data_IF_921327950185
#
_entry.id   IF_921327950185
#
_cell.length_a   1.000
_cell.length_b   1.000
_cell.length_c   1.000
_cell.angle_alpha   90.00
_cell.angle_beta   90.00
_cell.angle_gamma   90.00
#
_symmetry.space_group_name_H-M   'P 1'
#
loop_
_entity.id
_entity.type
_entity.pdbx_description
1 polymer ?
#
# COMPACT_ATOMS: atom_id res chain seq x y z
N UNK A 1 -13.16 -27.41 6.70
CA UNK A 1 -11.88 -26.81 7.02
C UNK A 1 -10.84 -26.46 5.98
N UNK A 2 -10.86 -26.60 4.73
CA UNK A 2 -9.69 -25.84 3.77
C UNK A 2 -10.29 -24.56 3.30
N UNK A 3 -11.94 -24.42 3.16
CA UNK A 3 -12.43 -22.95 2.84
C UNK A 3 -12.75 -22.15 4.01
N UNK A 4 -12.46 -22.39 5.34
CA UNK A 4 -12.09 -21.42 6.20
C UNK A 4 -10.36 -21.05 6.76
N UNK A 5 -9.76 -22.06 6.33
CA UNK A 5 -7.75 -22.06 6.36
C UNK A 5 -7.73 -21.11 5.63
N UNK A 6 -8.49 -21.03 4.19
CA UNK A 6 -8.26 -20.21 2.83
C UNK A 6 -8.66 -18.90 3.57
N UNK A 7 -9.67 -18.62 3.76
CA UNK A 7 -10.36 -17.33 3.84
C UNK A 7 -9.61 -16.73 5.66
N UNK A 8 -9.10 -17.47 5.63
CA UNK A 8 -8.54 -17.05 7.41
C UNK A 8 -7.13 -16.35 6.48
N UNK A 9 -6.58 -17.23 6.04
CA UNK A 9 -4.98 -16.69 5.45
C UNK A 9 -5.24 -15.66 4.39
N UNK A 10 -6.27 -15.41 3.43
CA UNK A 10 -6.77 -14.19 3.05
C UNK A 10 -7.20 -13.55 3.93
N UNK A 11 -7.64 -13.15 5.29
CA UNK A 11 -7.55 -12.16 6.07
C UNK A 11 -6.40 -11.62 6.29
N UNK A 12 -5.45 -12.37 7.04
CA UNK A 12 -4.15 -12.28 7.32
C UNK A 12 -3.11 -11.82 6.44
N UNK A 13 -3.52 -12.13 4.82
CA UNK A 13 -2.55 -11.48 4.11
C UNK A 13 -3.04 -10.10 3.25
N UNK A 14 -4.25 -9.91 3.77
CA UNK A 14 -4.65 -8.11 3.51
C UNK A 14 -4.27 -7.41 4.55
N UNK A 15 -4.36 -7.72 5.70
CA UNK A 15 -3.97 -6.81 6.99
C UNK A 15 -2.39 -6.74 6.88
N UNK A 16 -1.77 -8.09 6.57
CA UNK A 16 -0.32 -7.41 6.58
C UNK A 16 -0.10 -6.71 5.28
N UNK A 17 -0.72 -6.61 4.73
CA UNK A 17 0.07 -5.80 3.27
C UNK A 17 -0.76 -4.02 3.40
N UNK A 18 -1.85 -4.26 3.99
CA UNK A 18 -2.40 -2.71 4.72
C UNK A 18 -1.24 -2.26 5.49
N UNK A 19 -1.01 -3.18 6.51
CA UNK A 19 -0.40 -2.70 7.44
C UNK A 19 1.54 -2.09 6.78
N UNK A 20 1.97 -2.78 5.99
CA UNK A 20 3.16 -2.49 5.28
C UNK A 20 3.29 -1.30 4.92
N UNK A 21 2.04 -1.11 3.77
CA UNK A 21 1.69 -0.41 2.78
C UNK A 21 1.44 0.94 3.70
N UNK A 22 0.86 0.93 4.51
CA UNK A 22 0.69 1.93 5.68
C UNK A 22 2.15 2.55 6.42
N UNK A 23 2.99 1.50 6.86
CA UNK A 23 4.43 1.74 7.41
C UNK A 23 4.89 2.42 6.10
N UNK A 24 5.25 1.84 5.18
CA UNK A 24 5.86 2.76 3.69
C UNK A 24 5.25 3.84 3.53
N UNK A 25 3.93 4.59 3.65
CA UNK A 25 3.57 6.25 3.46
C UNK A 25 4.20 6.96 4.21
N UNK A 26 4.45 5.97 5.90
CA UNK A 26 4.50 7.12 6.71
C UNK A 26 6.06 7.42 6.71
N UNK A 27 6.85 6.40 6.16
CA UNK A 27 8.53 6.05 5.94
C UNK A 27 8.81 7.78 5.43
N UNK A 28 10.19 8.36 5.74
CA UNK A 28 10.76 9.28 5.40
C UNK A 28 11.73 8.81 3.33
N UNK A 29 10.67 9.59 2.29
CA UNK A 29 11.02 9.02 1.35
C UNK A 29 11.95 10.40 0.64
N UNK A 30 13.16 10.38 0.46
CA UNK A 30 14.07 11.04 -0.74
C UNK A 30 13.38 11.16 -1.91
N UNK A 31 13.01 12.43 -2.23
CA UNK A 31 12.23 12.91 -3.21
C UNK A 31 13.55 13.53 -4.37
N UNK A 32 13.75 12.62 -5.77
CA UNK A 32 14.39 13.53 -6.32
C UNK A 32 14.17 14.55 -7.35
N UNK A 33 14.66 14.94 -7.63
CA UNK A 33 14.41 16.23 -8.92
C UNK A 33 13.60 15.68 -10.21
N UNK A 34 12.58 16.98 -10.55
CA UNK A 34 11.91 16.26 -11.80
C UNK A 34 13.14 16.30 -13.04
N UNK A 35 13.13 15.11 -13.77
CA UNK A 35 14.10 15.34 -14.86
C UNK A 35 13.58 16.02 -16.20
N UNK A 36 12.68 16.46 -16.06
CA UNK A 36 11.85 17.58 -16.93
C UNK A 36 11.80 18.92 -16.88
N UNK A 37 11.17 19.06 -15.61
CA UNK A 37 10.92 20.64 -15.48
C UNK A 37 11.89 21.27 -13.79
N UNK A 38 12.68 20.41 -13.36
CA UNK A 38 13.71 20.74 -12.60
C UNK A 38 13.38 21.09 -11.07
N UNK A 39 11.73 21.02 -11.07
CA UNK A 39 11.21 21.23 -9.55
C UNK A 39 11.27 19.79 -8.87
N UNK A 40 11.89 19.90 -7.43
CA UNK A 40 11.42 18.84 -6.44
C UNK A 40 10.35 18.28 -6.30
N UNK A 41 10.50 16.79 -6.48
CA UNK A 41 9.02 16.13 -6.19
C UNK A 41 8.93 16.02 -4.71
N UNK A 42 7.38 15.81 -4.39
CA UNK A 42 7.01 15.56 -3.34
C UNK A 42 6.24 14.52 -3.47
N UNK A 43 5.61 14.11 -2.45
CA UNK A 43 4.40 13.37 -2.45
C UNK A 43 3.47 14.30 -2.47
N UNK A 44 2.24 13.46 -3.09
CA UNK A 44 0.45 14.12 -2.91
C UNK A 44 -0.28 14.40 -1.61
N UNK A 45 0.59 13.57 -0.72
CA UNK A 45 -0.43 13.16 0.65
C UNK A 45 -0.68 11.93 0.29
N UNK A 46 -0.99 10.67 1.45
CA UNK A 46 -1.49 9.97 1.92
C UNK A 46 -3.35 10.13 1.92
N UNK A 47 -3.93 8.98 0.65
CA UNK A 47 -5.55 9.25 0.55
C UNK A 47 -5.93 7.89 0.39
N UNK A 48 -6.69 7.69 1.27
CA UNK A 48 -7.57 6.47 1.55
C UNK A 48 -8.07 6.11 0.06
N UNK A 49 -7.94 4.58 -0.30
CA UNK A 49 -8.25 4.38 -1.40
C UNK A 49 -8.62 2.78 -1.81
N UNK A 50 -9.73 2.26 -2.24
CA UNK A 50 -9.47 1.01 -2.68
C UNK A 50 -8.67 0.80 -3.92
N UNK A 51 -8.34 -0.57 -3.42
CA UNK A 51 -7.44 -1.53 -4.78
C UNK A 51 -7.89 -2.96 -4.35
N UNK A 52 -8.26 -3.40 -6.02
CA UNK A 52 -7.86 -4.65 -6.21
C UNK A 52 -6.95 -5.62 -6.29
N UNK A 53 -6.43 -5.93 -5.42
CA UNK A 53 -5.14 -7.38 -4.97
C UNK A 53 -5.19 -8.54 -5.49
N UNK A 54 -4.42 -9.16 -5.41
CA UNK A 54 -4.39 -10.90 -5.85
C UNK A 54 -4.93 -11.25 -4.32
N UNK A 55 -5.22 -10.77 -3.26
CA UNK A 55 -5.59 -11.38 -1.73
C UNK A 55 -7.02 -11.01 -1.68
N UNK A 56 -7.10 -9.67 -2.59
CA UNK A 56 -8.94 -9.28 -2.22
C UNK A 56 -8.54 -7.65 -2.75
N UNK A 57 -10.07 -7.42 -2.23
CA UNK A 57 -9.41 -5.37 -2.12
C UNK A 57 -9.25 -5.08 -0.93
N UNK A 58 -8.44 -4.28 -0.72
CA UNK A 58 -7.77 -3.50 0.25
C UNK A 58 -8.04 -1.90 0.48
N UNK A 59 -8.15 -1.16 1.63
CA UNK A 59 -8.06 -0.28 1.63
C UNK A 59 -7.15 1.12 2.22
#
# INVERSE_FOLDING_TARGET
>A
MVMVALDVGLMVARWLLETELEHRAQAPQTWPTCPHCGRRLHSKGFQRRQMQTLVGAID
#
